data_IF_500179426276
#
_entry.id   IF_500179426276
#
_cell.length_a   1.000
_cell.length_b   1.000
_cell.length_c   1.000
_cell.angle_alpha   90.00
_cell.angle_beta   90.00
_cell.angle_gamma   90.00
#
_symmetry.space_group_name_H-M   'P 1'
#
loop_
_entity.id
_entity.type
_entity.pdbx_description
1 polymer ?
#
# COMPACT_ATOMS: atom_id res chain seq x y z
N UNK A 1 -2.59 13.80 -13.67
CA UNK A 1 -2.81 13.71 -12.82
C UNK A 1 -2.35 12.95 -11.88
N UNK A 2 -1.79 12.65 -11.06
CA UNK A 2 -1.27 11.11 -10.49
C UNK A 2 -2.23 10.74 -9.48
N UNK A 3 -2.39 9.09 -9.26
CA UNK A 3 -3.78 9.57 -8.53
C UNK A 3 -2.96 8.40 -7.23
N UNK A 4 -3.48 8.41 -6.23
CA UNK A 4 -2.76 7.87 -5.15
C UNK A 4 -3.92 7.08 -4.11
N UNK A 5 -3.53 5.89 -4.19
CA UNK A 5 -4.08 4.60 -3.74
C UNK A 5 -3.16 4.28 -2.68
N UNK A 6 -4.09 4.57 -1.18
CA UNK A 6 -3.36 4.20 0.06
C UNK A 6 -4.09 2.75 0.55
N UNK A 7 -3.33 1.66 0.97
CA UNK A 7 -4.01 0.64 1.63
C UNK A 7 -3.92 0.74 3.24
N UNK A 8 -5.00 0.59 3.68
CA UNK A 8 -5.44 0.85 5.33
C UNK A 8 -5.56 -1.04 6.00
N UNK A 9 -5.61 -1.34 7.05
CA UNK A 9 -6.22 -2.27 7.84
C UNK A 9 -5.06 -2.34 9.06
N UNK A 10 -5.70 -3.16 9.76
CA UNK A 10 -5.22 -4.22 10.83
C UNK A 10 -3.82 -5.23 10.63
N UNK A 11 -3.20 -5.01 11.40
CA UNK A 11 -1.86 -6.13 10.87
C UNK A 11 -2.10 -7.71 11.08
N UNK A 12 -1.74 -8.31 9.24
CA UNK A 12 -2.07 -9.73 8.92
C UNK A 12 -4.00 -9.39 8.13
N UNK A 13 -3.83 -8.49 7.72
CA UNK A 13 -5.08 -8.46 6.87
C UNK A 13 -4.71 -8.65 5.67
N UNK A 14 -3.71 -8.88 4.88
CA UNK A 14 -3.33 -8.54 3.51
C UNK A 14 -3.29 -7.41 2.98
N UNK A 15 -2.79 -6.53 3.38
CA UNK A 15 -2.48 -4.88 2.83
C UNK A 15 -1.53 -5.05 1.77
N UNK A 16 -0.82 -5.69 1.95
CA UNK A 16 0.96 -6.23 1.23
C UNK A 16 0.78 -7.12 0.17
N UNK A 17 -0.17 -8.34 0.24
CA UNK A 17 -0.64 -9.06 -0.68
C UNK A 17 -1.26 -8.20 -1.93
N UNK A 18 -2.35 -7.28 -1.11
CA UNK A 18 -3.45 -6.86 -1.87
C UNK A 18 -2.42 -5.67 -2.80
N UNK A 19 -1.59 -5.07 -2.17
CA UNK A 19 -0.53 -4.37 -2.76
C UNK A 19 -0.17 -4.83 -4.06
N UNK A 20 0.30 -6.13 -4.19
CA UNK A 20 1.35 -6.93 -4.92
C UNK A 20 0.33 -6.96 -6.01
N UNK A 21 -0.28 -7.87 -5.43
CA UNK A 21 -2.10 -7.81 -6.59
C UNK A 21 -2.42 -6.92 -7.23
N UNK A 22 -2.07 -5.59 -6.81
CA UNK A 22 -2.18 -4.17 -7.35
C UNK A 22 -1.67 -3.69 -8.61
N UNK A 23 -0.27 -4.22 -8.19
CA UNK A 23 0.72 -3.87 -8.76
C UNK A 23 0.57 -4.97 -10.25
N UNK A 24 0.65 -5.74 -10.10
CA UNK A 24 -0.01 -7.26 -11.36
C UNK A 24 -1.46 -6.45 -11.97
N UNK A 25 -2.16 -6.10 -11.30
CA UNK A 25 -3.42 -5.69 -12.39
C UNK A 25 -2.95 -4.36 -12.73
N UNK A 26 -2.14 -3.45 -12.46
CA UNK A 26 -1.85 -2.39 -12.73
C UNK A 26 -0.93 -2.32 -14.24
N UNK A 27 0.24 -3.19 -13.92
CA UNK A 27 0.80 -4.06 -15.16
C UNK A 27 0.25 -4.29 -16.24
N UNK A 28 -0.71 -5.24 -16.08
CA UNK A 28 -1.16 -6.21 -16.66
C UNK A 28 -2.40 -5.33 -17.89
N UNK A 29 -3.09 -4.72 -17.09
CA UNK A 29 -3.54 -3.16 -17.99
C UNK A 29 -3.22 -2.26 -18.54
N UNK A 30 -1.28 -2.42 -18.46
CA UNK A 30 -1.08 -1.10 -19.08
C UNK A 30 -1.03 0.19 -18.32
N UNK A 31 -1.48 0.61 -17.46
CA UNK A 31 -1.86 1.88 -16.32
C UNK A 31 -0.07 2.06 -15.60
N UNK A 32 0.90 1.76 -15.97
CA UNK A 32 2.38 2.19 -16.14
C UNK A 32 2.53 3.46 -16.55
N UNK A 33 3.26 4.38 -15.94
CA UNK A 33 4.47 3.55 -14.65
C UNK A 33 3.66 4.15 -13.31
N UNK A 34 4.11 3.31 -12.40
CA UNK A 34 3.36 3.44 -11.22
C UNK A 34 4.42 3.28 -9.85
N UNK A 35 4.61 4.33 -9.14
CA UNK A 35 5.51 4.02 -7.80
C UNK A 35 4.47 3.00 -6.66
N UNK A 36 5.08 2.31 -6.33
CA UNK A 36 4.94 1.18 -5.13
C UNK A 36 5.92 1.93 -3.99
N UNK A 37 5.33 2.01 -3.00
CA UNK A 37 5.42 2.45 -1.56
C UNK A 37 5.60 1.64 -0.57
N UNK A 38 6.43 0.52 -0.25
CA UNK A 38 6.36 -0.01 1.12
C UNK A 38 6.53 1.17 2.60
N UNK A 39 5.80 1.24 3.13
CA UNK A 39 5.89 1.85 4.43
C UNK A 39 5.76 1.23 5.56
N UNK A 40 5.94 -0.04 5.58
CA UNK A 40 5.89 -1.06 6.46
C UNK A 40 7.43 -1.17 6.85
N UNK A 41 7.89 -1.19 8.40
CA UNK A 41 9.09 -1.03 8.93
C UNK A 41 10.02 -2.49 8.05
N UNK A 42 9.10 -3.65 8.30
CA UNK A 42 9.56 -4.82 7.97
C UNK A 42 10.13 -5.00 6.55
N UNK A 43 9.89 -4.18 5.75
CA UNK A 43 9.95 -4.05 4.20
C UNK A 43 9.65 -6.20 3.63
N UNK A 44 7.89 -6.02 3.54
CA UNK A 44 7.67 -7.11 2.94
C UNK A 44 7.22 -7.24 1.30
N UNK A 45 6.90 -5.98 0.96
CA UNK A 45 6.73 -5.83 -0.44
C UNK A 45 7.33 -6.21 -1.45
N UNK A 46 8.66 -5.82 -1.40
CA UNK A 46 9.83 -6.65 -2.13
C UNK A 46 9.83 -7.99 -2.04
N UNK A 47 9.92 -8.48 -0.81
CA UNK A 47 9.74 -9.87 -1.12
C UNK A 47 8.85 -10.75 -1.75
N UNK A 48 7.19 -10.61 -1.42
CA UNK A 48 6.28 -10.61 -2.08
C UNK A 48 6.50 -10.44 -3.85
N UNK A 49 7.10 -9.52 -4.36
CA UNK A 49 7.82 -9.34 -5.52
C UNK A 49 9.02 -9.82 -6.13
N UNK A 50 9.41 -10.42 -5.59
CA UNK A 50 10.82 -11.49 -5.34
C UNK A 50 11.71 -9.92 -6.06
N UNK A 51 11.81 -9.11 -5.59
CA UNK A 51 12.93 -8.12 -5.60
C UNK A 51 14.19 -7.97 -4.64
N UNK A 52 15.16 -7.94 -4.74
CA UNK A 52 16.75 -7.85 -4.51
C UNK A 52 16.13 -6.11 -3.04
N UNK A 53 16.39 -6.41 -1.90
CA UNK A 53 16.49 -4.79 -1.43
C UNK A 53 17.23 -4.00 -1.39
N UNK A 54 17.31 -3.27 -2.33
CA UNK A 54 18.21 -2.17 -2.02
C UNK A 54 18.68 -1.15 -0.72
N UNK A 55 18.70 0.22 -0.86
CA UNK A 55 18.95 1.26 0.02
C UNK A 55 17.70 1.76 0.20
N UNK A 56 17.50 1.38 1.68
CA UNK A 56 15.82 2.04 2.24
C UNK A 56 16.07 3.25 2.75
N UNK A 57 14.68 4.58 2.89
CA UNK A 57 14.82 5.33 3.45
C UNK A 57 15.13 5.17 4.71
N UNK A 58 15.44 4.33 5.68
CA UNK A 58 15.45 4.77 7.27
C UNK A 58 17.34 4.77 7.12
N UNK A 59 17.76 3.62 6.24
CA UNK A 59 19.35 3.83 6.04
C UNK A 59 20.01 5.29 5.92
N UNK A 60 19.24 5.99 4.39
CA UNK A 60 19.71 7.44 4.12
C UNK A 60 19.66 8.10 5.53
N UNK A 61 18.65 7.95 6.34
CA UNK A 61 18.78 8.96 7.34
C UNK A 61 19.97 8.71 8.23
N UNK A 62 20.00 7.76 8.42
CA UNK A 62 21.45 7.36 9.05
C UNK A 62 22.51 8.48 8.25
N UNK A 63 22.57 7.82 7.53
CA UNK A 63 23.67 8.52 6.23
C UNK A 63 24.01 10.43 6.29
N UNK A 64 22.59 10.62 6.59
CA UNK A 64 22.26 11.81 6.60
C UNK A 64 23.09 12.61 8.25
N UNK A 65 23.38 11.82 8.79
CA UNK A 65 24.03 12.12 10.51
C UNK A 65 25.68 12.10 10.81
N UNK A 66 26.19 11.46 9.22
CA UNK A 66 27.35 11.42 9.51
C UNK A 66 28.01 12.56 8.35
N UNK A 67 29.01 12.98 8.39
CA UNK A 67 29.42 14.16 7.55
C UNK A 67 29.21 13.76 5.96
N UNK A 68 28.76 14.84 5.49
CA UNK A 68 27.98 15.34 3.98
C UNK A 68 29.37 15.21 3.51
N UNK A 69 29.74 14.69 2.03
CA UNK A 69 30.30 15.10 0.96
C UNK A 69 30.85 16.20 1.51
N UNK A 70 31.92 16.84 0.82
CA UNK A 70 32.35 17.99 0.66
C UNK A 70 32.05 18.43 -0.84
N UNK A 71 31.41 19.54 -0.91
CA UNK A 71 30.57 20.40 -2.06
C UNK A 71 29.09 20.03 -2.31
N UNK A 72 28.41 19.23 -1.31
CA UNK A 72 27.50 18.71 -2.08
C UNK A 72 26.04 19.37 -0.92
N UNK A 73 25.21 20.07 -0.78
CA UNK A 73 24.22 20.32 0.10
C UNK A 73 23.20 19.04 0.43
N UNK A 74 23.05 18.86 1.64
CA UNK A 74 21.70 17.78 2.17
C UNK A 74 20.71 17.97 1.47
N UNK A 75 19.94 18.59 0.87
CA UNK A 75 19.23 18.06 -0.06
C UNK A 75 19.31 17.97 -1.74
N UNK A 76 20.61 18.16 -1.95
CA UNK A 76 21.13 17.82 -2.92
C UNK A 76 21.45 16.25 -2.90
N UNK A 77 21.94 16.14 -1.89
CA UNK A 77 22.88 14.39 -0.95
C UNK A 77 21.68 13.60 -1.22
N UNK A 78 20.18 13.86 -0.39
CA UNK A 78 18.84 13.32 -0.21
C UNK A 78 18.77 13.11 -1.86
N UNK A 79 18.14 13.78 -2.76
CA UNK A 79 17.75 13.67 -3.99
C UNK A 79 18.05 12.75 -4.47
N UNK A 80 20.13 12.72 -4.68
CA UNK A 80 20.84 11.71 -4.81
C UNK A 80 20.55 10.41 -4.17
N UNK A 81 20.29 10.06 -3.35
CA UNK A 81 20.42 8.95 -2.18
C UNK A 81 18.72 8.30 -2.42
N UNK A 82 17.76 9.31 -2.84
CA UNK A 82 16.39 9.04 -3.02
C UNK A 82 15.97 8.21 -4.56
N UNK A 83 16.86 8.78 -5.30
CA UNK A 83 17.27 7.94 -6.55
C UNK A 83 17.63 6.85 -6.54
N UNK A 84 18.81 6.91 -5.99
CA UNK A 84 19.73 5.42 -5.44
C UNK A 84 18.60 4.20 -4.72
N UNK A 85 17.48 4.74 -3.78
CA UNK A 85 16.84 3.75 -3.34
C UNK A 85 15.71 3.24 -4.42
N UNK A 86 15.36 3.95 -5.01
CA UNK A 86 14.32 3.33 -6.21
C UNK A 86 15.04 2.17 -6.31
N UNK A 87 13.79 1.01 -6.23
CA UNK A 87 14.24 -0.18 -7.15
C UNK A 87 13.41 -0.09 -8.63
N UNK A 88 14.41 -0.12 -9.63
CA UNK A 88 13.66 -0.19 -10.53
C UNK A 88 13.09 -1.12 -11.28
N UNK A 89 11.88 -1.48 -11.60
CA UNK A 89 11.13 -2.30 -12.32
C UNK A 89 10.53 -2.18 -13.87
N UNK A 90 10.77 -2.75 -14.92
CA UNK A 90 9.85 -2.60 -15.77
C UNK A 90 8.57 -2.07 -15.78
N UNK A 91 8.22 -0.85 -15.92
CA UNK A 91 6.34 -0.16 -15.76
C UNK A 91 6.30 0.12 -14.00
N UNK A 92 7.26 -0.29 -13.50
CA UNK A 92 7.51 0.37 -11.94
C UNK A 92 8.26 0.68 -11.24
N UNK A 93 8.30 1.76 -10.09
CA UNK A 93 9.57 1.17 -9.34
C UNK A 93 8.50 1.20 -7.95
N UNK A 94 9.96 0.28 -7.26
CA UNK A 94 9.77 0.61 -5.76
C UNK A 94 10.28 1.27 -4.92
N UNK A 95 9.54 1.65 -3.53
CA UNK A 95 10.22 2.21 -3.03
C UNK A 95 10.23 2.21 -1.33
N UNK A 96 11.55 1.62 -0.43
CA UNK A 96 11.39 0.69 0.74
C UNK A 96 11.24 1.98 2.07
N UNK A 97 10.44 2.10 2.84
CA UNK A 97 10.82 2.44 4.37
C UNK A 97 11.84 2.06 4.87
N UNK A 98 11.64 0.65 5.06
CA UNK A 98 12.77 -0.58 6.18
C UNK A 98 12.45 0.25 7.12
N UNK A 99 13.69 -0.39 8.58
CA UNK A 99 13.52 0.32 9.48
C UNK A 99 14.25 1.44 10.00
N UNK A 100 14.10 2.03 11.19
CA UNK A 100 14.64 3.87 11.14
C UNK A 100 16.15 2.70 12.40
N UNK A 101 16.89 3.32 12.03
CA UNK A 101 18.56 2.88 12.22
C UNK A 101 18.68 4.14 13.41
N UNK A 102 18.29 3.42 15.00
CA UNK A 102 18.57 4.27 15.81
C UNK A 102 17.38 5.03 16.56
N UNK A 103 17.44 5.43 17.77
CA UNK A 103 16.59 6.21 18.79
C UNK A 103 16.37 7.30 18.16
N UNK A 104 14.52 7.45 17.70
CA UNK A 104 14.24 8.71 16.93
C UNK A 104 13.22 8.40 16.33
N UNK A 105 11.71 9.23 15.84
CA UNK A 105 10.88 9.08 15.25
C UNK A 105 11.29 9.25 13.68
N UNK A 106 10.07 8.50 12.95
CA UNK A 106 10.35 8.61 11.58
C UNK A 106 10.12 10.16 10.69
N UNK A 107 9.77 10.90 12.07
CA UNK A 107 9.41 12.11 11.14
C UNK A 107 10.22 12.70 10.69
N UNK A 108 11.69 12.94 10.55
CA UNK A 108 12.25 13.13 9.17
C UNK A 108 12.83 12.61 8.20
N UNK A 109 12.84 11.45 8.22
CA UNK A 109 12.29 10.43 6.78
C UNK A 109 11.44 10.70 6.57
N UNK A 110 10.11 10.84 7.10
CA UNK A 110 8.71 11.13 6.63
C UNK A 110 9.02 12.52 5.94
N UNK A 111 9.56 13.31 6.56
CA UNK A 111 9.22 14.64 5.70
C UNK A 111 10.10 14.57 4.73
N UNK A 112 11.26 13.93 4.50
CA UNK A 112 11.89 13.65 3.00
C UNK A 112 11.16 13.42 1.99
N UNK A 113 10.65 11.98 2.88
CA UNK A 113 9.66 11.11 1.36
C UNK A 113 9.08 12.28 1.22
N UNK A 114 7.71 12.91 2.07
CA UNK A 114 7.04 13.64 1.38
C UNK A 114 7.56 14.34 0.65
N UNK A 115 8.68 15.44 0.43
CA UNK A 115 9.27 16.45 -0.19
C UNK A 115 9.74 15.48 -1.72
N UNK A 116 9.78 14.03 -1.43
CA UNK A 116 10.42 13.81 -2.67
C UNK A 116 8.85 12.99 -3.62
N UNK A 117 7.81 12.86 -2.65
CA UNK A 117 7.13 12.37 -3.02
C UNK A 117 6.05 13.51 -4.22
N UNK A 118 6.39 14.33 -3.77
CA UNK A 118 5.56 15.21 -4.69
C UNK A 118 6.31 15.73 -5.88
N UNK A 119 8.01 15.55 -5.80
CA UNK A 119 8.82 15.91 -7.07
C UNK A 119 8.65 14.26 -7.61
N UNK A 120 8.38 12.94 -7.56
CA UNK A 120 8.35 11.79 -8.22
C UNK A 120 6.55 11.42 -8.21
N UNK A 121 6.23 12.04 -7.87
CA UNK A 121 4.65 11.67 -8.12
C UNK A 121 4.38 12.48 -9.82
N UNK A 122 4.77 13.42 -10.23
CA UNK A 122 4.97 14.02 -11.57
C UNK A 122 5.19 12.73 -12.76
N UNK A 123 6.17 11.65 -12.17
CA UNK A 123 6.54 11.00 -13.10
C UNK A 123 5.81 9.51 -13.28
N UNK A 124 4.55 9.44 -12.39
CA UNK A 124 4.04 8.05 -12.34
C UNK A 124 2.46 8.59 -12.73
N UNK A 125 1.53 7.54 -13.07
CA UNK A 125 0.18 7.48 -12.95
C UNK A 125 -0.48 7.17 -12.10
N UNK A 126 0.42 6.13 -10.92
CA UNK A 126 -0.62 5.67 -9.81
C UNK A 126 0.87 6.05 -8.48
N UNK A 127 0.75 6.29 -7.40
CA UNK A 127 1.63 5.94 -6.17
C UNK A 127 0.28 5.38 -5.35
N UNK A 128 1.07 3.97 -5.40
CA UNK A 128 0.21 2.65 -4.09
C UNK A 128 1.26 2.65 -3.02
N UNK A 129 0.16 3.01 -1.80
CA UNK A 129 1.47 3.28 -0.49
C UNK A 129 0.81 2.05 0.02
N UNK A 130 1.37 0.81 0.57
CA UNK A 130 1.33 -0.06 1.41
C UNK A 130 1.77 0.73 2.64
N UNK A 131 0.77 1.00 3.75
CA UNK A 131 0.82 0.77 4.87
C UNK A 131 0.67 -0.56 6.12
N UNK A 132 2.08 0.29 6.77
CA UNK A 132 1.68 -1.05 8.28
C UNK A 132 -0.01 -0.56 9.02
N UNK A 133 0.34 -1.20 10.34
CA UNK A 133 -0.74 -1.33 10.71
C UNK A 133 -1.79 -0.12 11.20
N UNK A 134 -2.20 0.61 10.70
CA UNK A 134 -3.13 1.93 11.31
C UNK A 134 -2.97 2.52 10.04
N UNK A 135 -3.43 4.30 10.30
CA UNK A 135 -3.14 5.16 9.08
C UNK A 135 -2.20 6.25 10.02
N UNK A 136 -1.38 6.39 11.09
CA UNK A 136 -0.65 7.05 11.54
C UNK A 136 0.48 7.99 10.49
N UNK A 137 0.97 7.31 9.80
CA UNK A 137 1.84 6.89 8.96
C UNK A 137 1.67 7.51 7.68
N UNK A 138 0.33 7.53 7.15
CA UNK A 138 -0.08 8.27 5.55
C UNK A 138 -0.16 10.15 6.29
N UNK A 139 -0.79 10.28 7.51
CA UNK A 139 -0.50 11.48 8.24
C UNK A 139 0.87 12.12 7.92
N UNK A 140 1.68 11.13 8.44
CA UNK A 140 3.20 12.11 8.50
C UNK A 140 3.65 11.84 7.03
N UNK A 141 3.50 11.16 6.24
CA UNK A 141 3.86 11.66 4.39
C UNK A 141 3.72 12.99 4.05
N UNK A 142 2.79 13.48 4.37
CA UNK A 142 2.24 14.78 3.93
C UNK A 142 1.50 14.23 2.43
N UNK A 143 0.73 13.27 2.35
CA UNK A 143 -0.44 12.20 1.47
C UNK A 143 -1.24 12.91 1.91
N UNK A 144 -1.83 14.27 1.47
CA UNK A 144 -3.12 15.12 2.11
C UNK A 144 -4.40 14.68 1.29
N UNK A 145 -3.97 13.94 0.11
CA UNK A 145 -4.95 14.04 -0.68
C UNK A 145 -5.07 12.97 -1.57
N UNK A 146 -5.74 11.38 -1.37
CA UNK A 146 -6.06 10.20 -1.39
C UNK A 146 -7.02 9.81 -2.73
N UNK A 147 -6.99 9.66 -3.22
CA UNK A 147 -7.68 8.95 -4.57
C UNK A 147 -8.68 7.85 -4.28
N UNK A 148 -8.08 6.95 -3.63
CA UNK A 148 -8.58 5.58 -2.98
C UNK A 148 -8.08 5.30 -2.11
N UNK A 149 -8.80 4.96 -0.83
CA UNK A 149 -8.13 3.99 0.45
C UNK A 149 -8.35 2.81 0.57
N UNK A 150 -7.87 1.91 0.79
CA UNK A 150 -8.70 0.69 0.22
C UNK A 150 -8.31 -0.04 2.01
N UNK A 151 -9.70 -0.34 2.50
CA UNK A 151 -9.59 -0.75 3.54
C UNK A 151 -9.49 -2.53 3.98
N UNK A 152 -8.59 -3.02 3.92
CA UNK A 152 -8.72 -4.71 4.02
C UNK A 152 -8.84 -4.90 5.61
N UNK A 153 -9.55 -5.40 5.64
CA UNK A 153 -10.00 -6.62 6.66
C UNK A 153 -10.25 -7.48 6.53
N UNK A 154 -9.54 -8.83 7.74
CA UNK A 154 -10.30 -10.15 8.10
C UNK A 154 -11.90 -10.38 8.42
N UNK A 155 -12.27 -11.58 8.14
CA UNK A 155 -13.66 -11.76 7.89
C UNK A 155 -14.48 -11.87 9.45
N UNK A 156 -13.54 -11.43 10.36
CA UNK A 156 -13.73 -11.73 11.85
C UNK A 156 -14.67 -10.10 12.21
N UNK A 157 -15.51 -10.18 13.41
CA UNK A 157 -16.16 -8.63 14.00
C UNK A 157 -15.20 -7.79 14.53
N UNK A 158 -13.81 -8.52 15.04
CA UNK A 158 -12.87 -7.22 15.32
C UNK A 158 -12.37 -6.88 14.07
N UNK A 159 -11.86 -7.62 13.18
CA UNK A 159 -11.44 -7.23 12.13
C UNK A 159 -11.90 -6.14 11.13
N UNK A 160 -13.74 -6.07 11.13
CA UNK A 160 -14.78 -5.26 10.50
C UNK A 160 -14.71 -4.12 11.49
N UNK A 161 -14.52 -3.96 12.78
CA UNK A 161 -14.83 -2.95 13.55
C UNK A 161 -13.17 -1.90 13.56
N UNK A 162 -12.41 -2.55 13.11
CA UNK A 162 -11.10 -2.26 12.97
C UNK A 162 -11.28 -1.20 11.75
N UNK A 163 -11.73 -1.96 10.48
CA UNK A 163 -11.90 -1.09 9.25
C UNK A 163 -12.94 0.16 9.48
N UNK A 164 -14.06 0.23 10.14
CA UNK A 164 -14.53 1.30 10.36
C UNK A 164 -14.00 2.27 11.34
N UNK A 165 -13.46 2.20 12.30
CA UNK A 165 -12.42 3.22 12.86
C UNK A 165 -11.07 3.47 11.81
N UNK A 166 -10.58 2.47 11.51
CA UNK A 166 -9.98 3.33 10.20
C UNK A 166 -10.57 4.67 9.39
N UNK A 167 -11.82 4.04 8.85
CA UNK A 167 -12.48 5.58 8.25
C UNK A 167 -12.72 6.66 9.02
N UNK A 168 -13.30 6.23 10.60
CA UNK A 168 -13.34 7.16 11.24
C UNK A 168 -11.93 8.38 11.47
N UNK A 169 -11.73 7.55 11.49
CA UNK A 169 -9.62 8.52 11.79
C UNK A 169 -9.77 9.31 10.95
N UNK A 170 -9.81 9.05 9.59
CA UNK A 170 -9.51 9.43 8.56
C UNK A 170 -9.63 11.50 8.40
N UNK A 171 -10.66 11.49 8.91
CA UNK A 171 -10.90 12.85 9.11
C UNK A 171 -9.80 13.99 9.79
N UNK A 172 -10.36 13.15 11.23
CA UNK A 172 -9.30 13.90 12.67
C UNK A 172 -7.97 13.76 11.75
N UNK A 173 -7.69 13.20 11.43
CA UNK A 173 -5.76 13.07 10.70
C UNK A 173 -5.89 14.17 9.65
N UNK A 174 -7.04 15.02 8.98
CA UNK A 174 -6.60 15.76 8.27
C UNK A 174 -6.16 15.33 6.95
N UNK A 175 -6.79 14.16 6.66
CA UNK A 175 -6.77 13.07 5.32
C UNK A 175 -8.07 13.47 4.39
N UNK A 176 -7.52 14.38 2.73
CA UNK A 176 -8.63 14.47 1.81
C UNK A 176 -8.60 12.80 1.28
N UNK A 177 -9.64 12.05 1.31
CA UNK A 177 -9.69 10.71 1.21
C UNK A 177 -10.96 10.71 0.06
N UNK A 178 -11.05 10.85 -1.47
CA UNK A 178 -11.97 10.88 -2.34
C UNK A 178 -13.04 9.80 -2.46
N UNK A 179 -12.52 8.70 -2.34
CA UNK A 179 -13.25 6.77 -2.15
C UNK A 179 -12.45 6.33 -1.10
N UNK A 180 -13.47 5.20 -0.34
CA UNK A 180 -13.18 4.80 0.41
C UNK A 180 -13.49 3.25 0.06
N UNK A 181 -12.95 2.33 0.30
CA UNK A 181 -13.47 0.83 -0.19
C UNK A 181 -12.81 -0.14 0.87
N UNK A 182 -14.19 -1.19 1.51
CA UNK A 182 -13.85 -2.15 2.02
C UNK A 182 -13.47 -3.13 1.66
N UNK A 183 -12.57 -3.96 1.25
CA UNK A 183 -12.10 -5.05 1.11
C UNK A 183 -11.89 -6.30 2.10
N UNK A 184 -13.29 -7.49 2.23
CA UNK A 184 -12.76 -8.36 3.18
C UNK A 184 -12.36 -9.38 2.45
N UNK A 185 -11.03 -9.66 3.38
CA UNK A 185 -9.82 -10.87 2.72
C UNK A 185 -10.28 -11.48 3.74
N UNK A 186 -9.74 -13.17 2.90
CA UNK A 186 -10.42 -14.44 3.52
C UNK A 186 -11.13 -15.15 4.35
N UNK A 187 -12.13 -14.46 3.49
CA UNK A 187 -13.86 -14.90 4.06
C UNK A 187 -13.86 -16.66 3.66
N UNK A 188 -14.38 -17.35 4.28
CA UNK A 188 -15.58 -18.49 4.24
C UNK A 188 -16.16 -18.27 2.82
N UNK A 189 -16.06 -19.78 1.79
CA UNK A 189 -17.10 -19.32 0.45
C UNK A 189 -18.36 -20.71 1.29
N UNK A 190 -19.23 -20.58 1.42
CA UNK A 190 -19.70 -19.53 1.07
C UNK A 190 -20.02 -18.45 2.28
N UNK A 191 -20.03 -16.83 1.92
CA UNK A 191 -20.00 -16.06 2.93
C UNK A 191 -21.17 -16.15 3.82
N UNK A 192 -21.35 -16.42 5.20
CA UNK A 192 -22.37 -16.36 6.04
C UNK A 192 -23.18 -15.67 6.26
N UNK A 193 -24.26 -15.39 6.64
CA UNK A 193 -25.26 -14.66 6.95
C UNK A 193 -25.06 -13.63 8.25
N UNK A 194 -24.15 -14.51 9.50
CA UNK A 194 -23.42 -13.19 10.15
C UNK A 194 -22.68 -12.24 9.93
N UNK A 195 -21.44 -13.06 8.72
CA UNK A 195 -20.58 -12.12 8.12
C UNK A 195 -21.20 -10.77 7.30
N UNK A 196 -22.26 -11.15 6.51
CA UNK A 196 -22.87 -9.85 5.77
C UNK A 196 -23.85 -9.31 6.17
N UNK A 197 -23.88 -9.41 7.23
CA UNK A 197 -25.07 -8.59 7.94
C UNK A 197 -23.95 -7.53 8.56
N UNK A 198 -22.69 -7.93 8.92
CA UNK A 198 -21.52 -7.14 9.28
C UNK A 198 -20.73 -6.20 8.24
N UNK A 199 -20.83 -6.67 7.37
CA UNK A 199 -20.35 -6.16 6.12
C UNK A 199 -21.28 -4.79 5.98
N UNK A 200 -22.65 -4.95 5.48
CA UNK A 200 -23.73 -4.55 5.41
C UNK A 200 -23.81 -2.90 6.49
N UNK A 201 -23.69 -3.82 7.94
CA UNK A 201 -23.90 -2.56 8.81
C UNK A 201 -22.21 -1.85 8.94
N UNK A 202 -21.16 -1.98 8.77
CA UNK A 202 -20.01 -1.58 8.57
C UNK A 202 -19.67 -0.48 7.05
N UNK A 203 -20.64 -0.90 6.12
CA UNK A 203 -20.90 -0.07 4.81
C UNK A 203 -21.91 0.98 5.21
N UNK A 204 -23.20 1.03 5.66
CA UNK A 204 -23.94 1.79 5.90
C UNK A 204 -23.21 2.78 7.15
N UNK A 205 -22.73 2.56 7.93
CA UNK A 205 -22.32 3.17 9.31
C UNK A 205 -21.44 4.28 8.94
N UNK A 206 -19.84 3.75 7.91
CA UNK A 206 -18.84 4.59 7.69
C UNK A 206 -19.14 5.17 6.16
N UNK A 207 -20.56 4.63 5.43
CA UNK A 207 -20.76 5.40 4.09
C UNK A 207 -18.85 4.51 3.13
N UNK A 208 -17.79 4.03 3.65
CA UNK A 208 -17.10 3.18 2.93
C UNK A 208 -17.98 2.38 1.60
N UNK A 209 -17.73 2.53 0.47
CA UNK A 209 -18.13 1.33 -0.61
C UNK A 209 -17.45 0.22 -0.19
N UNK A 210 -18.25 -1.15 -0.57
CA UNK A 210 -18.13 -2.56 -0.60
C UNK A 210 -17.11 -2.78 -1.75
N UNK A 211 -15.44 -2.65 -1.82
CA UNK A 211 -14.73 -3.16 -3.38
C UNK A 211 -14.93 -4.44 -3.01
N UNK A 212 -15.22 -5.46 -2.28
CA UNK A 212 -15.30 -7.13 -2.58
C UNK A 212 -14.80 -7.94 -1.39
N UNK A 213 -15.20 -8.93 -1.80
CA UNK A 213 -15.15 -10.28 -0.57
C UNK A 213 -14.11 -11.06 -1.61
N UNK A 214 -13.10 -11.20 -0.95
CA UNK A 214 -11.56 -12.14 -1.41
C UNK A 214 -11.87 -13.73 -0.21
N UNK A 215 -12.09 -14.93 -1.49
CA UNK A 215 -12.44 -16.10 -0.32
C UNK A 215 -10.64 -17.03 0.16
N UNK A 216 -10.41 -17.30 1.22
CA UNK A 216 -9.23 -17.94 1.60
C UNK A 216 -8.67 -18.68 0.18
N UNK A 217 -8.24 -18.67 -0.13
CA UNK A 217 -6.49 -19.66 -1.46
C UNK A 217 -5.61 -20.12 -0.62
N UNK A 218 -5.30 -21.34 -0.74
CA UNK A 218 -4.36 -21.78 -0.45
C UNK A 218 -3.15 -21.86 -1.61
N UNK A 219 -3.60 -21.23 -2.81
CA UNK A 219 -2.69 -21.02 -3.57
C UNK A 219 -1.54 -19.73 -3.40
N UNK A 220 -2.70 -18.73 -3.15
CA UNK A 220 -1.55 -17.68 -2.44
C UNK A 220 -0.64 -18.52 -1.42
N UNK A 221 -0.79 -19.30 -0.29
CA UNK A 221 -0.48 -20.01 0.68
C UNK A 221 0.95 -20.60 -0.10
N UNK A 222 0.73 -21.42 -0.70
CA UNK A 222 1.77 -21.80 -1.83
C UNK A 222 3.04 -21.02 -2.61
N UNK A 223 2.06 -19.74 -2.56
CA UNK A 223 2.93 -18.65 -3.99
C UNK A 223 3.95 -18.20 -2.74
N UNK A 224 3.45 -17.88 -1.32
CA UNK A 224 4.55 -17.50 -0.63
C UNK A 224 5.57 -17.96 -0.30
N UNK A 225 5.02 -19.29 -0.29
CA UNK A 225 5.86 -20.48 0.43
C UNK A 225 7.03 -20.69 -0.48
N UNK A 226 6.78 -20.23 -2.04
CA UNK A 226 7.79 -20.90 -2.99
C UNK A 226 8.66 -19.79 -3.38
N UNK A 227 8.21 -18.53 -2.82
CA UNK A 227 9.20 -17.16 -2.51
C UNK A 227 9.19 -16.59 -4.24
N UNK A 228 8.14 -17.11 -5.10
CA UNK A 228 8.26 -16.55 -6.74
C UNK A 228 7.10 -15.58 -5.92
N UNK A 229 7.50 -14.80 -7.32
CA UNK A 229 6.77 -13.68 -7.26
C UNK A 229 5.58 -13.33 -7.81
N UNK A 230 4.96 -12.65 -6.92
CA UNK A 230 3.13 -12.46 -7.45
C UNK A 230 2.84 -12.03 -8.48
N UNK A 231 4.08 -10.84 -9.30
CA UNK A 231 3.51 -11.26 -10.66
C UNK A 231 3.54 -12.01 -11.42
N UNK A 232 3.96 -13.08 -11.34
CA UNK A 232 3.45 -14.43 -11.95
C UNK A 232 3.33 -15.21 -11.31
N UNK A 233 1.47 -14.85 -10.60
CA UNK A 233 0.81 -15.66 -10.52
C UNK A 233 0.19 -16.01 -11.88
N UNK A 234 -0.91 -17.02 -12.02
CA UNK A 234 -1.35 -17.39 -13.04
C UNK A 234 -2.72 -16.69 -12.94
N UNK A 235 -3.30 -16.02 -13.88
CA UNK A 235 -4.56 -15.31 -14.03
C UNK A 235 -5.85 -15.99 -13.75
N UNK A 236 -5.61 -17.09 -14.19
CA UNK A 236 -6.47 -18.30 -14.00
C UNK A 236 -6.73 -18.70 -12.73
N UNK A 237 -5.94 -18.83 -11.80
CA UNK A 237 -6.59 -18.37 -10.09
C UNK A 237 -7.63 -17.84 -9.74
N UNK A 238 -8.39 -18.39 -8.60
CA UNK A 238 -10.02 -17.71 -8.46
C UNK A 238 -9.48 -16.72 -7.43
N UNK A 239 -8.31 -16.71 -6.72
CA UNK A 239 -8.09 -15.28 -6.05
C UNK A 239 -7.58 -14.17 -6.96
N UNK A 240 -7.39 -14.24 -7.60
CA UNK A 240 -6.21 -13.23 -8.75
C UNK A 240 -7.73 -12.94 -9.56
N UNK A 241 -8.84 -13.13 -10.01
CA UNK A 241 -9.79 -13.15 -11.08
C UNK A 241 -10.92 -12.09 -9.70
N UNK A 242 -10.81 -12.70 -8.46
CA UNK A 242 -11.29 -11.66 -7.33
C UNK A 242 -11.00 -10.19 -7.04
N UNK A 243 -10.03 -10.47 -7.37
CA UNK A 243 -8.95 -9.32 -6.68
C UNK A 243 -8.97 -8.23 -8.24
N UNK A 244 -9.02 -8.84 -9.47
CA UNK A 244 -9.07 -8.20 -10.91
C UNK A 244 -10.58 -7.43 -10.59
N UNK A 245 -11.56 -8.29 -10.47
CA UNK A 245 -12.97 -8.08 -10.57
C UNK A 245 -13.29 -6.77 -9.56
N UNK A 246 -12.34 -6.76 -8.01
CA UNK A 246 -12.76 -6.25 -7.43
C UNK A 246 -11.69 -4.47 -8.23
N UNK A 247 -10.69 -4.90 -8.34
CA UNK A 247 -10.02 -3.65 -8.91
C UNK A 247 -10.63 -3.05 -10.21
N UNK A 248 -11.32 -3.66 -11.11
CA UNK A 248 -11.54 -3.71 -12.54
C UNK A 248 -12.97 -2.69 -12.07
N UNK A 249 -13.80 -2.92 -10.56
CA UNK A 249 -15.29 -2.27 -10.06
C UNK A 249 -14.71 -1.05 -9.34
N UNK A 250 -13.42 -0.83 -8.69
CA UNK A 250 -13.04 0.33 -8.20
C UNK A 250 -12.35 1.33 -9.37
N UNK A 251 -11.73 1.32 -10.44
CA UNK A 251 -11.02 1.85 -11.17
C UNK A 251 -12.26 2.11 -12.65
N UNK A 252 -12.62 1.68 -12.66
CA UNK A 252 -14.27 1.81 -13.73
C UNK A 252 -15.55 2.47 -13.33
N UNK A 253 -15.47 2.88 -12.14
CA UNK A 253 -16.85 3.53 -11.83
C UNK A 253 -15.69 5.40 -11.92
N UNK A 254 -15.38 5.82 -12.80
CA UNK A 254 -14.28 6.83 -13.37
C UNK A 254 -14.79 7.49 -14.62
N UNK A 255 -15.73 6.41 -15.46
CA UNK A 255 -15.07 6.79 -17.02
C UNK A 255 -17.31 7.60 -17.11
#
# INVERSE_FOLDING_TARGET
MTKVIALAGKGGTGKTTTSALLAKYLKEKNLTPFLLVDADANANLNELLNLELGLTLGKIRKDLKSELPPNITRDQYMEMKIHEALIEETGFDLMVMGQPDGPGCYCAANQYLAMTMDKLAENYKYIIVDNEAGMEHLSRMNLREIDYLLVTSDPSARGILTAKRISDITEPLGLAIKKQFLIINRAPNPVSPPLQTKIDEAVSETGMNLGGIIHSSDDLINQELSGESYMLLDNEMEVVKEMYSIFDNIFTENN
#
